data_IF_879576691901
#
_entry.id   IF_879576691901
#
_cell.length_a   1.000
_cell.length_b   1.000
_cell.length_c   1.000
_cell.angle_alpha   90.00
_cell.angle_beta   90.00
_cell.angle_gamma   90.00
#
_symmetry.space_group_name_H-M   'P 1'
#
loop_
_entity.id
_entity.type
_entity.pdbx_description
1 polymer ?
#
# COMPACT_ATOMS: atom_id res chain seq x y z
N UNK A 1 -37.25 33.66 69.90
CA UNK A 1 -36.30 33.84 69.77
C UNK A 1 -35.67 33.23 69.23
N UNK A 2 -34.55 32.31 68.15
CA UNK A 2 -34.50 33.55 67.36
C UNK A 2 -33.02 33.14 67.01
N UNK A 3 -32.30 32.82 66.20
CA UNK A 3 -30.90 32.89 65.61
C UNK A 3 -30.86 32.50 63.73
N UNK A 4 -30.63 33.02 63.12
CA UNK A 4 -30.41 32.79 61.60
C UNK A 4 -29.24 32.83 60.89
N UNK A 5 -29.04 32.56 59.62
CA UNK A 5 -28.79 32.33 58.61
C UNK A 5 -26.74 32.52 58.54
N UNK A 6 -26.16 32.13 57.92
CA UNK A 6 -25.90 31.92 56.53
C UNK A 6 -24.90 31.85 55.54
N UNK A 7 -25.43 31.24 54.56
CA UNK A 7 -24.77 30.72 53.36
C UNK A 7 -23.23 31.95 52.67
N UNK A 8 -22.28 30.98 52.50
CA UNK A 8 -21.40 31.88 51.70
C UNK A 8 -21.11 31.30 50.06
N UNK A 9 -20.83 31.78 49.62
CA UNK A 9 -21.13 31.63 47.40
C UNK A 9 -19.12 31.05 47.49
N UNK A 10 -19.23 30.23 46.24
CA UNK A 10 -18.41 30.33 45.90
C UNK A 10 -18.84 30.58 43.91
N UNK A 11 -18.28 31.91 43.07
CA UNK A 11 -18.72 32.25 41.61
C UNK A 11 -18.32 31.62 40.76
N UNK A 12 -19.05 30.88 40.06
CA UNK A 12 -19.33 31.50 38.43
C UNK A 12 -17.87 31.82 37.40
N UNK A 13 -17.35 31.27 36.80
CA UNK A 13 -16.43 31.59 36.03
C UNK A 13 -16.89 30.59 34.79
N UNK A 14 -18.19 30.73 33.99
CA UNK A 14 -18.20 30.27 32.42
C UNK A 14 -17.24 30.50 31.54
N UNK A 15 -16.62 29.35 31.17
CA UNK A 15 -16.03 28.74 30.07
C UNK A 15 -16.75 27.93 29.01
N UNK A 16 -18.47 28.75 28.18
CA UNK A 16 -18.91 27.85 27.57
C UNK A 16 -18.08 26.76 26.43
N UNK A 17 -18.39 25.30 26.14
CA UNK A 17 -17.72 24.52 25.63
C UNK A 17 -18.29 24.84 23.98
N UNK A 18 -17.11 24.86 23.25
CA UNK A 18 -17.20 25.67 21.64
C UNK A 18 -17.97 23.71 21.34
N UNK A 19 -18.77 24.02 20.21
CA UNK A 19 -19.66 23.23 19.34
C UNK A 19 -18.31 22.36 18.43
N UNK A 20 -18.16 21.29 19.33
CA UNK A 20 -16.96 20.56 18.08
C UNK A 20 -18.64 19.70 17.64
N UNK A 21 -18.78 19.57 16.20
CA UNK A 21 -19.69 18.73 15.39
C UNK A 21 -19.13 17.71 15.92
N UNK A 22 -19.84 17.00 16.14
CA UNK A 22 -19.89 15.24 16.72
C UNK A 22 -20.32 14.66 15.08
N UNK A 23 -19.37 14.15 14.81
CA UNK A 23 -20.00 13.25 13.49
C UNK A 23 -21.08 12.62 14.08
N UNK A 24 -22.21 12.35 13.31
CA UNK A 24 -23.19 11.45 14.25
C UNK A 24 -22.89 9.93 13.91
N UNK A 25 -23.22 8.67 14.34
CA UNK A 25 -22.85 7.59 14.59
C UNK A 25 -24.08 7.11 13.01
N UNK A 26 -23.87 6.73 12.26
CA UNK A 26 -24.55 6.10 11.51
C UNK A 26 -25.52 4.97 11.66
N UNK A 27 -26.55 4.80 12.23
CA UNK A 27 -27.37 3.86 12.50
C UNK A 27 -27.43 2.93 11.54
N UNK A 28 -27.37 1.08 11.93
CA UNK A 28 -27.57 0.62 10.42
C UNK A 28 -27.05 0.19 9.66
N UNK A 29 -26.09 -0.48 9.35
CA UNK A 29 -25.72 -0.78 7.98
C UNK A 29 -26.52 -2.06 7.58
N UNK A 30 -27.93 -1.74 6.91
CA UNK A 30 -28.51 -3.05 6.10
C UNK A 30 -27.58 -2.53 5.11
N UNK A 31 -27.05 -3.81 4.69
CA UNK A 31 -26.42 -4.01 3.47
C UNK A 31 -27.48 -4.33 2.26
N UNK A 32 -28.21 -3.46 1.42
CA UNK A 32 -29.15 -3.83 0.68
C UNK A 32 -28.09 -4.66 -0.74
N UNK A 33 -27.79 -5.74 -0.42
CA UNK A 33 -27.72 -7.07 -1.22
C UNK A 33 -28.58 -7.21 -1.84
N UNK A 34 -28.44 -7.16 -3.05
CA UNK A 34 -29.16 -8.12 -4.06
C UNK A 34 -29.41 -9.62 -3.55
N UNK A 35 -30.21 -10.57 -3.17
CA UNK A 35 -30.38 -11.50 -3.33
C UNK A 35 -29.34 -12.71 -3.39
N UNK A 36 -28.54 -13.17 -2.64
CA UNK A 36 -28.04 -14.24 -2.83
C UNK A 36 -26.96 -15.02 -3.98
N UNK A 37 -26.76 -14.26 -5.06
CA UNK A 37 -25.92 -14.57 -6.27
C UNK A 37 -24.36 -14.00 -5.89
N UNK A 38 -23.94 -15.07 -6.51
CA UNK A 38 -22.34 -14.70 -7.11
C UNK A 38 -22.50 -13.74 -8.83
N UNK A 39 -21.88 -12.49 -8.29
CA UNK A 39 -21.81 -11.85 -9.68
C UNK A 39 -20.45 -12.06 -10.69
N UNK A 40 -20.61 -11.63 -11.19
CA UNK A 40 -19.13 -11.56 -12.46
C UNK A 40 -18.51 -10.57 -12.06
N UNK A 41 -17.06 -10.11 -11.75
CA UNK A 41 -16.06 -9.19 -11.25
C UNK A 41 -16.43 -8.08 -12.65
N UNK A 42 -16.51 -8.41 -13.76
CA UNK A 42 -16.57 -7.91 -15.00
C UNK A 42 -17.85 -8.14 -15.31
N UNK A 43 -18.64 -6.33 -15.06
CA UNK A 43 -20.12 -6.23 -15.37
C UNK A 43 -19.89 -5.30 -17.03
N UNK A 44 -20.38 -5.46 -17.92
CA UNK A 44 -20.89 -4.74 -18.70
C UNK A 44 -21.62 -3.36 -18.99
N UNK A 45 -22.83 -3.35 -17.72
CA UNK A 45 -23.32 -2.30 -16.98
C UNK A 45 -22.76 -1.48 -16.67
N UNK A 46 -21.74 -1.94 -15.95
CA UNK A 46 -20.37 -0.40 -15.14
C UNK A 46 -19.69 -0.40 -16.20
N UNK A 47 -19.14 -0.99 -17.18
CA UNK A 47 -18.67 0.02 -18.61
C UNK A 47 -19.08 0.81 -19.24
N UNK A 48 -20.74 0.18 -19.33
CA UNK A 48 -21.17 1.35 -20.13
C UNK A 48 -21.44 2.77 -19.50
N UNK A 49 -22.03 2.64 -18.14
CA UNK A 49 -22.40 3.28 -17.28
C UNK A 49 -20.99 4.43 -17.09
N UNK A 50 -19.79 4.05 -16.57
CA UNK A 50 -18.73 4.72 -16.80
C UNK A 50 -18.35 5.60 -17.82
N UNK A 51 -18.52 4.97 -19.10
CA UNK A 51 -17.92 5.33 -20.32
C UNK A 51 -18.73 6.40 -20.82
N UNK A 52 -20.03 6.49 -20.30
CA UNK A 52 -20.96 7.52 -20.80
C UNK A 52 -21.20 8.77 -19.62
N UNK A 53 -20.36 8.75 -18.45
CA UNK A 53 -20.72 9.22 -17.51
C UNK A 53 -19.67 10.90 -18.08
N UNK A 54 -20.46 11.98 -17.81
CA UNK A 54 -19.82 13.15 -18.70
C UNK A 54 -18.47 13.86 -17.66
N UNK A 55 -18.22 13.71 -16.65
CA UNK A 55 -17.52 13.95 -15.73
C UNK A 55 -16.65 12.53 -14.84
N UNK A 56 -16.31 10.92 -15.73
CA UNK A 56 -15.82 10.47 -15.29
C UNK A 56 -14.20 10.94 -15.38
N UNK A 57 -13.68 11.47 -16.13
CA UNK A 57 -12.67 11.33 -16.05
C UNK A 57 -11.62 10.62 -16.13
N UNK A 58 -11.88 9.03 -16.22
CA UNK A 58 -11.25 8.00 -16.60
C UNK A 58 -12.34 7.19 -17.75
N UNK A 59 -11.84 6.04 -18.16
CA UNK A 59 -12.64 5.19 -19.48
C UNK A 59 -12.59 3.82 -18.74
N UNK A 60 -13.66 3.26 -18.63
CA UNK A 60 -13.41 1.89 -18.24
C UNK A 60 -13.71 0.41 -19.37
N UNK A 61 -13.19 -0.53 -19.69
CA UNK A 61 -12.60 -1.57 -20.42
C UNK A 61 -12.79 -2.75 -19.42
N UNK A 62 -13.17 -3.84 -20.64
CA UNK A 62 -12.85 -5.32 -20.25
C UNK A 62 -11.84 -5.71 -19.99
N UNK A 63 -11.45 -6.29 -18.93
CA UNK A 63 -9.96 -7.00 -18.72
C UNK A 63 -10.20 -8.47 -18.62
N UNK A 64 -9.92 -8.77 -19.80
CA UNK A 64 -9.82 -10.09 -20.22
C UNK A 64 -9.18 -11.09 -18.72
N UNK A 65 -8.11 -10.68 -18.45
CA UNK A 65 -7.63 -10.92 -17.13
C UNK A 65 -8.81 -11.38 -15.89
N UNK A 66 -9.93 -10.15 -15.98
CA UNK A 66 -10.84 -10.54 -14.87
C UNK A 66 -11.97 -10.90 -15.03
N UNK A 67 -12.42 -11.30 -16.34
CA UNK A 67 -13.75 -11.78 -17.30
C UNK A 67 -14.21 -13.19 -16.68
N UNK A 68 -13.63 -13.42 -16.05
CA UNK A 68 -14.01 -14.96 -15.46
C UNK A 68 -14.21 -15.48 -13.92
N UNK A 69 -14.18 -13.92 -13.26
CA UNK A 69 -13.79 -13.91 -11.97
C UNK A 69 -15.70 -13.76 -11.29
N UNK A 70 -15.44 -14.18 -10.06
CA UNK A 70 -16.89 -13.84 -9.47
C UNK A 70 -16.54 -13.19 -8.31
N UNK A 71 -17.18 -12.05 -7.58
CA UNK A 71 -17.36 -11.59 -6.31
C UNK A 71 -18.69 -12.52 -5.41
N UNK A 72 -18.16 -13.11 -4.64
CA UNK A 72 -19.63 -13.30 -3.70
C UNK A 72 -19.84 -12.77 -2.26
N UNK A 73 -20.94 -12.83 -1.58
CA UNK A 73 -21.34 -11.85 -0.50
C UNK A 73 -20.28 -12.10 0.56
N UNK A 74 -19.97 -13.66 1.08
CA UNK A 74 -18.98 -14.02 1.83
C UNK A 74 -17.39 -14.02 1.56
N UNK A 75 -17.29 -13.63 0.50
CA UNK A 75 -15.60 -13.68 0.08
C UNK A 75 -14.62 -11.95 0.55
N UNK A 76 -14.71 -11.79 1.65
CA UNK A 76 -13.76 -10.96 2.23
C UNK A 76 -12.38 -11.00 1.60
N UNK A 77 -11.98 -10.44 0.84
CA UNK A 77 -10.75 -11.01 0.01
C UNK A 77 -9.81 -10.48 0.82
N UNK A 78 -8.55 -11.21 0.02
CA UNK A 78 -6.97 -11.75 1.07
C UNK A 78 -5.49 -11.27 0.34
N UNK A 79 -4.65 -11.14 1.44
CA UNK A 79 -3.89 -9.79 1.45
C UNK A 79 -2.89 -10.05 0.51
N UNK A 80 -3.06 -10.48 -0.53
CA UNK A 80 -1.39 -10.57 -1.59
C UNK A 80 -0.82 -9.09 -2.35
N UNK A 81 -2.04 -8.37 -2.56
CA UNK A 81 -1.52 -7.64 -2.97
C UNK A 81 -0.68 -6.41 -2.20
N UNK A 82 -0.29 -6.16 -1.03
CA UNK A 82 0.07 -5.61 0.01
C UNK A 82 2.18 -6.07 0.20
N UNK A 83 2.01 -7.22 0.50
CA UNK A 83 3.47 -7.30 0.74
C UNK A 83 4.32 -7.14 -0.70
N UNK A 84 3.77 -7.24 -1.86
CA UNK A 84 4.15 -6.95 -3.32
C UNK A 84 4.44 -5.69 -3.38
N UNK A 85 3.89 -4.56 -2.79
CA UNK A 85 3.88 -3.28 -2.90
C UNK A 85 4.78 -3.21 -1.97
N UNK A 86 4.82 -3.10 -0.86
CA UNK A 86 5.89 -2.77 0.36
C UNK A 86 7.30 -3.19 0.05
N UNK A 87 7.76 -4.56 -0.77
CA UNK A 87 8.92 -4.93 -0.95
C UNK A 87 9.13 -3.81 -2.28
N UNK A 88 8.49 -3.75 -3.13
CA UNK A 88 8.44 -2.74 -4.39
C UNK A 88 9.14 -1.69 -4.24
N UNK A 89 7.98 -1.19 -2.99
CA UNK A 89 8.83 0.63 -2.60
C UNK A 89 10.16 0.60 -2.53
N UNK A 90 10.43 -0.42 -1.23
CA UNK A 90 12.02 -0.66 -0.44
C UNK A 90 13.05 -1.14 -1.26
N UNK A 91 13.12 -1.83 -2.53
CA UNK A 91 14.48 -2.06 -3.18
C UNK A 91 13.90 -2.25 -4.58
N UNK A 92 12.65 -2.53 -4.94
CA UNK A 92 12.05 -2.90 -6.39
C UNK A 92 13.09 -1.89 -7.53
N UNK A 93 13.49 -1.85 -8.22
CA UNK A 93 13.74 -0.90 -9.37
C UNK A 93 12.95 -0.32 -9.90
N UNK A 94 12.99 0.88 -10.06
CA UNK A 94 11.81 1.55 -10.22
C UNK A 94 11.33 1.12 -12.31
N UNK A 95 12.14 0.63 -12.60
CA UNK A 95 11.77 -0.06 -13.89
C UNK A 95 11.35 -1.29 -13.85
N UNK A 96 11.27 -2.05 -13.07
CA UNK A 96 10.97 -3.02 -13.18
C UNK A 96 9.36 -3.18 -13.21
N UNK A 97 8.41 -4.19 -14.23
CA UNK A 97 7.14 -4.37 -14.15
C UNK A 97 6.52 -4.58 -13.40
N UNK A 98 5.51 -4.16 -13.46
CA UNK A 98 4.06 -4.42 -12.14
C UNK A 98 4.43 -5.33 -11.98
N UNK A 99 4.55 -6.25 -10.77
CA UNK A 99 4.78 -7.31 -10.11
C UNK A 99 3.36 -8.44 -10.94
N UNK A 100 3.90 -9.20 -10.99
CA UNK A 100 2.93 -10.47 -11.59
C UNK A 100 2.09 -10.76 -10.32
N UNK A 101 0.87 -10.76 -10.17
CA UNK A 101 0.11 -11.75 -9.56
C UNK A 101 -1.09 -12.25 -10.41
N UNK A 102 -1.05 -13.73 -9.72
CA UNK A 102 -2.26 -14.97 -10.71
C UNK A 102 -3.08 -14.75 -10.14
N UNK A 103 -4.10 -13.96 -9.21
CA UNK A 103 -5.29 -14.11 -8.88
C UNK A 103 -5.30 -13.49 -8.37
N UNK A 104 -7.53 -12.95 -8.44
CA UNK A 104 -7.56 -11.98 -8.58
C UNK A 104 -8.76 -12.10 -6.95
N UNK A 105 -8.60 -13.27 -6.44
CA UNK A 105 -9.35 -13.74 -5.19
C UNK A 105 -8.76 -13.15 -4.06
N UNK A 106 -7.21 -12.57 -4.20
CA UNK A 106 -6.37 -12.34 -3.30
C UNK A 106 -5.43 -10.79 -3.62
N UNK A 107 -6.46 -9.69 -4.10
CA UNK A 107 -6.10 -8.53 -4.44
C UNK A 107 -6.54 -7.63 -3.38
N UNK A 108 -7.58 -7.93 -2.31
CA UNK A 108 -8.00 -6.84 -1.08
C UNK A 108 -7.63 -8.00 0.01
N UNK A 109 -7.33 -7.00 1.01
CA UNK A 109 -6.48 -7.36 1.89
C UNK A 109 -5.85 -6.66 3.19
N UNK A 110 -5.90 -5.21 2.53
CA UNK A 110 -5.66 -4.16 3.52
C UNK A 110 -7.02 -4.52 4.73
N UNK A 111 -6.20 -4.97 5.74
CA UNK A 111 -7.09 -4.12 7.00
C UNK A 111 -7.17 -2.91 7.88
N UNK A 112 -8.31 -2.43 7.94
CA UNK A 112 -8.28 -0.86 9.39
C UNK A 112 -7.27 -0.78 10.15
N UNK A 113 -6.18 -0.37 9.87
CA UNK A 113 -5.28 -0.75 11.17
C UNK A 113 -5.61 0.10 12.19
N UNK A 114 -5.67 -0.65 13.14
CA UNK A 114 -6.36 -0.35 14.67
C UNK A 114 -5.51 0.68 15.06
N UNK A 115 -6.58 1.67 15.69
CA UNK A 115 -5.71 2.93 16.23
C UNK A 115 -5.25 3.09 17.37
N UNK A 116 -4.68 2.36 18.42
CA UNK A 116 -3.96 1.89 18.99
C UNK A 116 -2.66 1.67 18.61
N UNK A 117 -2.44 0.83 17.60
CA UNK A 117 -1.59 0.17 16.66
C UNK A 117 -0.76 1.74 16.07
N UNK A 118 -1.47 2.50 15.61
CA UNK A 118 -1.23 4.04 15.01
C UNK A 118 -1.07 4.81 15.62
N UNK A 119 -1.21 4.92 16.89
CA UNK A 119 -0.29 5.55 18.24
C UNK A 119 0.84 6.37 18.06
N UNK A 120 1.47 4.89 18.81
CA UNK A 120 3.40 4.49 18.51
C UNK A 120 4.00 4.66 17.51
N UNK A 121 3.26 5.25 16.12
CA UNK A 121 4.04 5.52 15.15
C UNK A 121 4.21 6.91 14.61
N UNK A 122 5.16 6.74 14.25
CA UNK A 122 6.17 8.24 14.44
C UNK A 122 5.32 8.75 12.79
N UNK A 123 4.49 10.17 12.67
CA UNK A 123 4.35 10.75 11.60
C UNK A 123 5.47 11.79 10.82
N UNK A 124 5.71 11.86 9.81
CA UNK A 124 6.37 12.36 8.92
C UNK A 124 6.07 13.66 8.27
N UNK A 125 5.97 15.31 8.51
CA UNK A 125 5.96 16.19 8.05
C UNK A 125 7.22 16.68 7.17
N UNK A 126 6.69 17.56 6.23
CA UNK A 126 7.94 18.29 5.26
C UNK A 126 7.56 19.99 5.29
N UNK A 127 8.23 20.63 5.35
CA UNK A 127 8.33 21.99 5.31
C UNK A 127 7.73 22.36 3.75
N UNK A 128 6.60 23.36 3.86
CA UNK A 128 5.96 24.07 2.99
C UNK A 128 7.39 25.42 1.89
N UNK A 129 8.14 25.27 2.40
CA UNK A 129 9.25 25.63 1.66
C UNK A 129 10.21 25.03 0.60
N UNK A 130 9.64 23.60 0.86
CA UNK A 130 10.45 22.76 -0.51
C UNK A 130 9.16 23.02 -1.47
N UNK A 131 10.58 23.18 -2.49
CA UNK A 131 9.75 23.37 -3.84
C UNK A 131 9.34 22.17 -4.41
N UNK A 132 8.59 21.54 -4.64
CA UNK A 132 8.08 19.96 -5.48
C UNK A 132 7.55 20.34 -6.94
N UNK A 133 8.32 19.72 -8.00
CA UNK A 133 8.05 19.97 -9.05
C UNK A 133 6.61 19.58 -9.21
N UNK A 134 5.83 19.86 -10.87
CA UNK A 134 4.58 20.00 -10.72
C UNK A 134 4.46 18.45 -11.34
N UNK A 135 5.05 17.81 -11.97
CA UNK A 135 4.93 16.40 -12.35
C UNK A 135 6.02 15.82 -11.77
N UNK A 136 5.79 14.29 -11.03
CA UNK A 136 7.24 13.54 -10.95
C UNK A 136 6.66 12.42 -11.41
N UNK A 137 7.85 11.75 -12.13
CA UNK A 137 7.42 10.25 -12.23
C UNK A 137 8.93 9.21 -11.88
N UNK A 138 8.91 8.57 -10.37
CA UNK A 138 10.00 8.22 -10.10
C UNK A 138 10.55 7.43 -10.97
N UNK A 139 10.13 6.93 -12.10
CA UNK A 139 10.14 5.87 -13.71
C UNK A 139 11.36 6.30 -14.35
N UNK A 140 11.13 7.64 -14.75
CA UNK A 140 11.53 8.27 -15.96
C UNK A 140 13.14 8.98 -15.29
N UNK A 141 12.19 9.68 -13.87
CA UNK A 141 13.68 10.77 -13.24
C UNK A 141 14.85 9.77 -12.63
N UNK A 142 15.89 10.06 -13.32
CA UNK A 142 17.15 9.96 -12.74
C UNK A 142 17.46 10.98 -11.31
N UNK A 143 16.74 10.64 -10.50
CA UNK A 143 16.77 11.49 -9.54
C UNK A 143 17.88 12.17 -8.52
N UNK A 144 18.13 13.23 -9.05
CA UNK A 144 19.39 14.31 -8.27
C UNK A 144 19.31 14.64 -7.13
N UNK A 145 18.53 13.69 -5.94
CA UNK A 145 17.90 13.88 -4.55
C UNK A 145 19.60 12.86 -3.94
N UNK A 146 20.31 13.36 -3.22
CA UNK A 146 21.24 12.96 -3.00
C UNK A 146 21.58 11.70 -1.42
N UNK A 147 19.78 10.91 -1.65
CA UNK A 147 19.48 9.97 -1.32
C UNK A 147 19.32 8.83 -1.93
N UNK A 148 18.05 9.40 -3.07
CA UNK A 148 18.23 8.65 -4.11
C UNK A 148 19.32 8.55 -5.33
N UNK A 149 20.49 9.46 -5.00
CA UNK A 149 21.59 9.05 -5.67
C UNK A 149 22.12 7.75 -4.94
N UNK A 150 22.09 7.53 -3.72
CA UNK A 150 22.61 6.30 -3.02
C UNK A 150 22.12 5.24 -3.11
N UNK A 151 20.55 5.12 -3.72
CA UNK A 151 19.80 4.21 -4.34
C UNK A 151 20.17 4.06 -5.78
N UNK A 152 20.99 5.02 -6.45
CA UNK A 152 21.45 4.79 -8.15
C UNK A 152 22.62 4.12 -8.12
N UNK A 153 23.84 4.99 -7.09
CA UNK A 153 25.24 4.61 -6.84
C UNK A 153 25.37 3.08 -6.13
N UNK A 154 24.37 2.61 -5.39
CA UNK A 154 24.18 1.04 -5.35
C UNK A 154 23.89 0.72 -6.94
N UNK A 155 24.59 -0.22 -7.55
CA UNK A 155 23.66 -0.79 -8.47
C UNK A 155 23.38 -1.94 -8.32
N UNK A 156 22.46 -1.95 -7.00
CA UNK A 156 22.21 -3.30 -6.36
C UNK A 156 20.80 -3.39 -6.41
N UNK A 157 20.54 -4.00 -7.70
CA UNK A 157 18.73 -4.75 -7.30
C UNK A 157 18.16 -5.77 -6.52
N UNK A 158 17.93 -5.52 -5.36
CA UNK A 158 18.02 -6.49 -4.17
C UNK A 158 16.06 -7.12 -4.10
N UNK A 159 15.56 -7.96 -4.51
CA UNK A 159 14.57 -8.12 -4.83
C UNK A 159 14.08 -9.05 -3.79
N UNK A 160 13.19 -8.59 -2.53
CA UNK A 160 13.09 -8.67 -1.40
C UNK A 160 12.03 -10.32 -1.44
N UNK A 161 11.67 -10.87 -0.23
CA UNK A 161 10.70 -12.44 -0.69
C UNK A 161 9.68 -11.89 0.41
N UNK A 162 8.77 -11.67 -0.87
CA UNK A 162 7.49 -12.28 -0.05
C UNK A 162 6.53 -13.08 0.36
N UNK A 163 7.21 -14.43 0.08
CA UNK A 163 6.95 -15.24 1.16
C UNK A 163 7.25 -15.37 2.57
N UNK A 164 8.45 -15.18 2.82
CA UNK A 164 8.64 -15.00 4.33
C UNK A 164 7.83 -13.82 5.08
N UNK A 165 8.05 -12.84 4.44
CA UNK A 165 6.86 -11.66 5.12
C UNK A 165 5.45 -12.28 5.48
N UNK A 166 5.17 -12.53 4.04
CA UNK A 166 3.22 -13.36 4.69
C UNK A 166 3.50 -14.62 5.75
N UNK A 167 3.91 -15.28 5.20
CA UNK A 167 4.46 -16.52 5.96
C UNK A 167 4.87 -16.74 7.43
N UNK A 168 6.09 -15.16 7.94
CA UNK A 168 6.53 -15.59 8.69
C UNK A 168 6.20 -14.28 9.97
N UNK A 169 5.67 -13.35 9.38
CA UNK A 169 4.89 -11.84 10.15
C UNK A 169 4.53 -12.63 10.98
N UNK A 170 3.23 -13.28 10.58
CA UNK A 170 2.37 -13.63 11.52
C UNK A 170 1.33 -12.87 12.05
N UNK A 171 0.15 -12.91 13.40
CA UNK A 171 -0.43 -12.32 14.34
C UNK A 171 -0.38 -10.53 14.16
N UNK A 172 1.32 -10.60 13.85
CA UNK A 172 2.01 -8.89 13.96
C UNK A 172 1.45 -8.44 12.82
N UNK A 173 1.36 -8.95 11.98
CA UNK A 173 0.88 -8.35 10.64
C UNK A 173 -0.62 -8.44 10.04
N UNK A 174 -1.14 -9.50 10.34
CA UNK A 174 -2.36 -9.90 10.48
C UNK A 174 -2.68 -11.33 9.95
N UNK A 175 -3.65 -11.79 8.80
CA UNK A 175 -3.95 -12.93 9.08
C UNK A 175 -3.45 -14.00 7.75
N UNK A 176 -1.76 -13.19 7.59
CA UNK A 176 -1.05 -13.86 5.98
C UNK A 176 -1.76 -13.27 5.21
N UNK A 177 -2.28 -14.54 4.17
CA UNK A 177 -3.14 -14.60 3.00
C UNK A 177 -4.43 -13.85 3.60
N UNK A 178 -4.86 -13.89 4.51
CA UNK A 178 -6.42 -13.48 5.18
C UNK A 178 -6.68 -11.98 5.21
N UNK A 179 -5.74 -11.47 5.03
CA UNK A 179 -5.74 -9.69 5.16
C UNK A 179 -4.24 -9.17 6.30
N UNK A 180 -3.64 -8.00 6.55
CA UNK A 180 -3.25 -7.38 7.43
C UNK A 180 -3.03 -6.09 6.65
N UNK A 181 -1.72 -5.34 7.75
CA UNK A 181 -1.88 -4.13 8.73
C UNK A 181 -0.39 -3.39 7.46
N UNK A 182 -0.59 -2.31 6.97
CA UNK A 182 0.43 -2.10 6.26
C UNK A 182 2.05 -1.70 7.18
N UNK A 183 1.23 -0.56 7.99
CA UNK A 183 2.60 -0.27 9.05
C UNK A 183 3.31 -1.68 9.78
N UNK A 184 2.57 -2.59 10.09
CA UNK A 184 3.03 -3.66 10.68
C UNK A 184 3.86 -4.46 10.36
N UNK A 185 4.37 -4.54 8.73
CA UNK A 185 5.29 -5.08 7.63
C UNK A 185 6.55 -4.58 8.10
N UNK A 186 6.05 -2.80 7.91
CA UNK A 186 7.50 -1.86 8.05
C UNK A 186 7.64 -2.21 9.47
N UNK A 187 7.32 -2.55 10.14
CA UNK A 187 7.56 -2.74 11.76
C UNK A 187 8.48 -3.97 12.31
N UNK A 188 7.82 -5.41 11.54
CA UNK A 188 8.50 -6.23 10.99
C UNK A 188 9.89 -6.25 10.68
N UNK A 189 9.75 -5.55 9.01
CA UNK A 189 11.43 -5.45 8.30
C UNK A 189 12.08 -4.59 9.27
N UNK A 190 11.77 -3.63 10.14
CA UNK A 190 12.66 -3.22 11.57
C UNK A 190 12.89 -4.01 11.94
N UNK A 191 12.33 -4.78 12.35
CA UNK A 191 12.71 -5.57 14.19
C UNK A 191 13.25 -7.12 13.82
N UNK A 192 12.84 -7.88 12.55
CA UNK A 192 13.07 -8.89 12.08
C UNK A 192 13.68 -9.11 10.63
N UNK A 193 13.09 -7.70 10.38
CA UNK A 193 14.12 -8.49 8.51
C UNK A 193 13.49 -9.02 7.75
N UNK A 194 13.35 -8.87 6.16
CA UNK A 194 13.12 -9.72 5.48
C UNK A 194 14.30 -10.57 4.27
N UNK A 195 14.16 -11.92 3.89
CA UNK A 195 15.27 -12.06 3.04
C UNK A 195 14.70 -12.21 1.56
N UNK A 196 16.02 -12.44 0.44
CA UNK A 196 15.33 -12.13 -0.75
C UNK A 196 14.74 -13.18 -1.53
N UNK A 197 14.47 -12.42 -2.65
CA UNK A 197 13.28 -13.70 -3.21
C UNK A 197 14.27 -14.38 -3.86
N UNK A 198 14.99 -14.58 -4.02
CA UNK A 198 16.30 -15.52 -4.78
C UNK A 198 16.13 -16.45 -3.10
N UNK A 199 16.03 -16.71 -1.72
CA UNK A 199 16.56 -17.02 -1.00
C UNK A 199 15.45 -17.76 -0.88
N UNK A 200 14.09 -16.95 -0.55
CA UNK A 200 12.44 -17.70 -0.46
C UNK A 200 11.98 -17.39 -1.48
N UNK A 201 11.41 -17.71 -3.05
CA UNK A 201 11.11 -17.69 -3.78
C UNK A 201 9.43 -17.33 -3.35
N UNK A 202 8.46 -16.28 -4.07
CA UNK A 202 7.00 -16.40 -4.11
C UNK A 202 6.61 -18.02 -4.10
N UNK A 203 6.05 -18.85 -3.08
CA UNK A 203 5.07 -20.05 -3.17
C UNK A 203 4.08 -20.10 -4.47
N UNK A 204 3.41 -19.02 -4.98
CA UNK A 204 2.63 -19.36 -6.10
C UNK A 204 3.76 -18.98 -7.52
N UNK A 205 4.20 -19.73 -8.18
CA UNK A 205 4.85 -19.67 -9.66
C UNK A 205 4.39 -19.57 -10.80
N UNK A 206 2.57 -20.18 -10.53
CA UNK A 206 1.92 -20.81 -11.57
C UNK A 206 0.75 -19.60 -11.10
N UNK A 207 1.17 -18.29 -12.16
CA UNK A 207 0.47 -17.70 -12.48
C UNK A 207 -1.28 -18.34 -13.15
N UNK A 208 -2.14 -18.78 -12.37
CA UNK A 208 -3.44 -18.87 -12.32
C UNK A 208 -3.49 -18.71 -13.51
N UNK A 209 -3.62 -19.47 -14.99
CA UNK A 209 -4.19 -19.84 -16.11
C UNK A 209 -5.60 -20.67 -15.98
N UNK A 210 -6.54 -19.83 -16.46
CA UNK A 210 -8.14 -20.52 -16.11
C UNK A 210 -8.72 -20.24 -15.20
N UNK A 211 -10.33 -19.96 -15.30
CA UNK A 211 -11.43 -19.68 -14.09
C UNK A 211 -11.14 -20.91 -13.00
N UNK A 212 -11.54 -20.64 -11.84
CA UNK A 212 -11.94 -21.04 -10.46
C UNK A 212 -10.78 -21.21 -9.78
N UNK A 213 -9.97 -20.46 -9.54
CA UNK A 213 -9.24 -21.41 -8.23
C UNK A 213 -9.34 -21.29 -7.13
N UNK A 214 -9.74 -22.12 -7.14
CA UNK A 214 -10.35 -23.09 -5.81
C UNK A 214 -9.09 -24.20 -5.35
N UNK A 215 -8.65 -24.67 -4.55
CA UNK A 215 -9.20 -23.66 -3.05
C UNK A 215 -8.14 -22.39 -3.20
N UNK A 216 -8.94 -21.71 -2.51
CA UNK A 216 -8.12 -20.39 -2.01
C UNK A 216 -7.01 -20.84 -1.24
N UNK A 217 -5.54 -20.23 -1.62
CA UNK A 217 -4.45 -20.38 -0.77
C UNK A 217 -4.50 -20.05 0.55
N UNK A 218 -4.00 -21.59 1.13
CA UNK A 218 -4.07 -20.22 3.15
C UNK A 218 -2.22 -20.19 2.99
N UNK A 219 -2.30 -19.57 4.13
CA UNK A 219 -0.92 -18.68 4.02
C UNK A 219 0.14 -19.60 4.84
N UNK A 220 0.95 -19.88 3.61
CA UNK A 220 2.03 -20.60 3.88
C UNK A 220 3.01 -20.96 4.54
N UNK A 221 3.32 -22.60 5.36
CA UNK A 221 3.74 -22.20 6.85
C UNK A 221 5.24 -21.51 6.46
N UNK A 222 5.78 -20.95 7.79
CA UNK A 222 6.84 -20.04 7.71
C UNK A 222 7.86 -20.98 7.89
N UNK A 223 8.96 -21.52 6.63
CA UNK A 223 10.07 -21.91 6.20
C UNK A 223 10.91 -20.84 6.72
N UNK A 224 11.96 -21.46 7.54
CA UNK A 224 13.52 -20.58 8.22
C UNK A 224 14.86 -20.93 7.36
N UNK A 225 14.10 -21.26 6.07
CA UNK A 225 15.45 -21.94 5.13
C UNK A 225 15.17 -21.37 3.74
N UNK A 226 16.51 -20.93 3.42
CA UNK A 226 16.31 -20.71 1.90
C UNK A 226 15.83 -21.54 1.09
N UNK A 227 15.60 -21.75 -0.31
CA UNK A 227 15.37 -22.77 -0.99
C UNK A 227 16.70 -23.12 -1.61
N UNK A 228 17.48 -21.76 -1.79
CA UNK A 228 18.90 -22.26 -2.52
C UNK A 228 19.91 -22.87 -1.43
N UNK A 229 20.58 -23.63 -1.63
CA UNK A 229 21.52 -24.95 -1.10
C UNK A 229 22.55 -23.87 -0.90
N UNK A 230 23.25 -23.87 0.56
CA UNK A 230 24.70 -23.39 0.90
C UNK A 230 24.18 -22.22 1.03
N UNK A 231 22.64 -21.39 1.60
CA UNK A 231 22.54 -20.36 1.57
C UNK A 231 21.84 -20.39 3.47
N UNK A 232 22.18 -19.26 4.22
CA UNK A 232 21.55 -19.54 5.47
C UNK A 232 20.87 -18.31 5.86
N UNK A 233 19.11 -18.63 5.71
CA UNK A 233 18.13 -17.77 6.14
C UNK A 233 18.31 -16.44 6.78
N UNK A 234 18.94 -16.75 8.12
CA UNK A 234 19.41 -15.61 9.17
C UNK A 234 20.14 -14.73 8.90
N UNK A 235 21.38 -15.26 7.74
CA UNK A 235 22.61 -14.12 6.83
C UNK A 235 21.70 -13.14 5.95
N UNK A 236 20.61 -14.15 5.12
CA UNK A 236 20.21 -13.37 3.97
C UNK A 236 19.12 -12.36 4.46
N UNK A 237 19.17 -11.74 5.67
CA UNK A 237 17.63 -10.96 6.19
C UNK A 237 18.40 -9.41 5.71
N UNK A 238 17.35 -8.67 5.60
CA UNK A 238 17.47 -7.29 5.13
C UNK A 238 16.78 -6.73 5.77
N UNK A 239 16.91 -5.47 6.32
CA UNK A 239 16.35 -4.49 7.64
C UNK A 239 15.81 -3.64 6.77
N UNK A 240 15.00 -3.02 7.62
CA UNK A 240 14.45 -1.34 7.78
C UNK A 240 15.43 -0.52 8.55
N UNK A 241 15.79 0.59 9.07
CA UNK A 241 15.74 1.29 10.09
C UNK A 241 14.70 2.19 10.84
N UNK A 242 13.61 2.38 9.93
CA UNK A 242 12.51 2.56 10.77
C UNK A 242 11.00 2.14 10.12
N UNK A 243 9.94 2.58 11.01
CA UNK A 243 8.82 2.17 10.64
C UNK A 243 7.82 3.86 10.24
N UNK A 244 7.36 4.57 9.31
CA UNK A 244 6.63 5.51 10.09
C UNK A 244 5.55 5.71 9.01
N UNK A 245 4.56 6.88 9.45
CA UNK A 245 3.66 7.16 8.77
C UNK A 245 3.61 8.61 7.56
N UNK A 246 3.15 8.71 6.46
CA UNK A 246 3.09 10.66 6.13
C UNK A 246 2.22 11.05 6.86
N UNK A 247 2.06 12.27 7.14
CA UNK A 247 0.72 12.98 7.35
C UNK A 247 -0.20 13.08 5.91
N UNK A 248 -1.05 13.52 6.13
CA UNK A 248 -2.43 12.71 5.08
C UNK A 248 -2.49 14.27 4.02
N UNK A 249 -1.54 15.35 4.31
CA UNK A 249 -1.22 16.31 3.40
C UNK A 249 -0.38 15.91 2.33
N UNK A 250 -1.40 16.51 1.36
CA UNK A 250 -0.62 16.09 -0.35
C UNK A 250 0.23 16.54 -0.52
N UNK A 251 0.93 17.54 0.09
CA UNK A 251 2.49 18.21 0.14
C UNK A 251 3.40 17.33 0.80
N UNK A 252 3.38 16.58 2.01
CA UNK A 252 4.12 15.94 2.78
C UNK A 252 4.14 14.38 1.86
N UNK A 253 2.98 14.17 1.50
CA UNK A 253 3.56 13.17 0.16
C UNK A 253 4.02 13.06 -1.02
N UNK A 254 3.76 14.42 -1.38
CA UNK A 254 5.17 14.37 -2.65
C UNK A 254 6.44 14.65 -1.92
N UNK A 255 6.34 14.92 -1.04
CA UNK A 255 7.81 15.78 -0.70
C UNK A 255 8.26 14.28 -0.51
N UNK A 256 7.67 13.75 0.57
CA UNK A 256 8.01 11.47 0.57
C UNK A 256 8.59 11.18 -0.22
N UNK A 257 7.77 11.27 -1.53
CA UNK A 257 8.14 10.28 -2.64
C UNK A 257 9.06 10.93 -3.63
N UNK A 258 8.86 12.15 -3.57
CA UNK A 258 10.23 13.12 -3.82
C UNK A 258 12.01 12.53 -3.87
N UNK A 259 11.40 12.91 -2.25
CA UNK A 259 12.99 12.64 -1.42
C UNK A 259 13.35 11.16 -1.04
N UNK A 260 12.59 10.63 -0.88
CA UNK A 260 12.67 9.23 -0.47
C UNK A 260 12.10 7.84 -1.71
N UNK A 261 11.86 8.27 -2.21
CA UNK A 261 11.33 7.07 -3.14
C UNK A 261 9.97 7.18 -2.72
N UNK A 262 9.47 5.54 -3.65
CA UNK A 262 7.69 5.43 -3.49
C UNK A 262 7.58 4.69 -2.10
N UNK A 263 6.33 5.04 -1.92
CA UNK A 263 5.55 5.15 -0.02
C UNK A 263 4.60 4.03 -0.81
N UNK A 264 4.35 3.58 0.04
CA UNK A 264 3.44 2.32 0.22
C UNK A 264 1.50 3.25 0.69
N UNK A 265 0.45 3.19 -0.04
CA UNK A 265 -0.60 3.53 0.31
C UNK A 265 -1.81 2.06 0.53
N UNK A 266 -2.74 2.73 0.72
CA UNK A 266 -4.09 2.00 1.41
C UNK A 266 -5.34 2.69 0.40
N UNK A 267 -6.32 2.23 -0.21
CA UNK A 267 -7.20 2.79 -0.44
C UNK A 267 -8.49 1.67 -0.72
N UNK A 268 -9.57 2.24 -0.30
CA UNK A 268 -10.84 1.24 -0.32
C UNK A 268 -11.30 1.17 -2.34
N UNK A 269 -11.17 0.03 -2.25
CA UNK A 269 -11.57 -0.58 -3.94
C UNK A 269 -12.96 -0.62 -3.87
N UNK A 270 -14.08 -0.72 -4.99
CA UNK A 270 -15.18 -0.38 -5.30
C UNK A 270 -15.38 -1.35 -6.83
N UNK A 271 -16.03 -1.97 -7.21
CA UNK A 271 -16.43 -2.75 -8.30
C UNK A 271 -16.30 -2.05 -9.68
N UNK A 272 -16.29 -0.61 -9.43
CA UNK A 272 -16.00 -0.06 -10.92
C UNK A 272 -14.97 0.39 -11.12
N UNK A 273 -13.72 0.03 -10.04
CA UNK A 273 -12.31 0.17 -9.85
C UNK A 273 -11.54 -0.99 -10.70
N UNK A 274 -11.66 -2.17 -10.63
CA UNK A 274 -11.98 -3.24 -11.57
C UNK A 274 -11.91 -3.39 -12.88
N UNK A 275 -12.58 -2.68 -13.63
CA UNK A 275 -12.62 -2.13 -15.08
C UNK A 275 -11.67 -0.73 -15.23
N UNK A 276 -10.99 -0.18 -14.80
CA UNK A 276 -10.46 0.96 -14.87
C UNK A 276 -9.33 0.38 -16.15
N UNK A 277 -9.40 1.05 -17.12
CA UNK A 277 -8.40 1.18 -18.74
C UNK A 277 -7.43 2.21 -18.30
N UNK A 278 -7.87 3.33 -18.27
CA UNK A 278 -7.28 4.53 -18.45
C UNK A 278 -7.54 5.78 -18.23
N UNK A 279 -7.11 6.71 -17.82
CA UNK A 279 -7.39 8.66 -17.35
C UNK A 279 -6.89 8.20 -15.53
N UNK A 280 -7.79 9.59 -15.67
CA UNK A 280 -7.73 9.88 -13.41
C UNK A 280 -9.02 9.05 -12.77
N UNK A 281 -9.20 8.37 -12.35
CA UNK A 281 -9.87 7.36 -11.72
C UNK A 281 -10.74 8.16 -10.60
N UNK A 282 -11.92 7.87 -10.31
CA UNK A 282 -12.80 8.49 -9.36
C UNK A 282 -14.10 7.52 -9.05
N UNK A 283 -14.54 7.19 -7.57
CA UNK A 283 -15.33 6.15 -8.15
C UNK A 283 -16.78 6.73 -8.47
N UNK A 284 -17.73 6.04 -9.21
CA UNK A 284 -18.80 6.87 -10.00
C UNK A 284 -19.89 5.71 -9.64
N UNK A 285 -19.79 4.43 -9.36
CA UNK A 285 -20.57 3.20 -8.52
C UNK A 285 -20.12 1.69 -8.40
N UNK A 286 -21.19 1.21 -8.14
CA UNK A 286 -20.66 0.02 -7.80
C UNK A 286 -20.44 -0.07 -6.23
N UNK A 287 -20.76 -1.46 -5.04
CA UNK A 287 -20.36 -1.79 -4.32
C UNK A 287 -18.81 -1.96 -3.57
N UNK A 288 -18.68 -1.63 -2.33
CA UNK A 288 -17.48 -1.50 -1.62
C UNK A 288 -16.75 -2.94 -1.77
N UNK A 289 -15.48 -2.95 -2.52
CA UNK A 289 -15.67 -4.57 -1.96
C UNK A 289 -14.26 -5.25 -1.15
N UNK A 290 -13.57 -3.75 -0.71
CA UNK A 290 -13.03 -4.22 0.40
C UNK A 290 -11.63 -3.11 0.19
N UNK A 291 -10.33 -3.31 0.97
CA UNK A 291 -9.13 -2.41 0.98
C UNK A 291 -8.06 -3.00 0.66
N UNK A 292 -7.26 -2.32 -0.61
CA UNK A 292 -6.32 -2.91 -1.60
C UNK A 292 -5.01 -1.93 -0.95
N UNK A 293 -3.73 -2.28 -1.01
CA UNK A 293 -2.41 -1.62 -1.17
C UNK A 293 -1.79 -1.30 -2.33
N UNK A 294 -1.06 -0.50 -2.74
CA UNK A 294 -0.67 0.02 -3.94
C UNK A 294 0.54 0.35 -3.47
N UNK A 295 1.47 0.79 -4.54
CA UNK A 295 2.91 1.73 -4.70
C UNK A 295 2.34 2.69 -5.20
N UNK A 296 2.66 4.37 -4.66
CA UNK A 296 3.09 5.54 -5.55
C UNK A 296 3.93 5.99 -5.74
N UNK A 297 3.95 5.94 -7.29
CA UNK A 297 5.16 6.20 -7.46
C UNK A 297 5.28 7.79 -8.26
N UNK A 298 4.45 8.47 -7.82
CA UNK A 298 4.19 9.66 -8.56
C UNK A 298 3.42 10.85 -8.60
N UNK A 299 3.25 11.70 -9.34
CA UNK A 299 1.59 12.96 -9.24
C UNK A 299 2.20 13.73 -10.69
N UNK A 300 0.70 14.58 -11.54
CA UNK A 300 1.15 15.49 -11.93
C UNK A 300 -0.59 16.34 -11.89
N UNK A 301 -0.36 17.07 -13.25
CA UNK A 301 -2.07 17.52 -13.76
C UNK A 301 -2.25 16.86 -14.57
N UNK A 302 -3.74 16.42 -15.47
CA UNK A 302 -3.78 16.31 -16.47
C UNK A 302 -3.94 17.55 -17.67
N UNK A 303 -4.07 17.22 -18.83
CA UNK A 303 -4.12 18.67 -19.49
C UNK A 303 -5.46 19.44 -19.69
N UNK A 304 -6.33 18.79 -18.85
CA UNK A 304 -7.62 19.64 -18.09
C UNK A 304 -7.75 20.09 -17.04
N UNK A 305 -6.81 19.99 -16.63
CA UNK A 305 -6.26 20.47 -14.98
C UNK A 305 -6.77 19.82 -13.82
N UNK A 306 -6.52 18.61 -14.31
CA UNK A 306 -6.93 17.42 -12.85
C UNK A 306 -5.66 16.79 -12.01
N UNK A 307 -5.48 16.99 -11.06
CA UNK A 307 -4.38 16.92 -10.19
C UNK A 307 -4.63 15.18 -10.09
N UNK A 308 -3.80 14.39 -10.47
CA UNK A 308 -3.54 12.95 -9.76
C UNK A 308 -1.91 12.56 -9.28
N UNK A 309 -2.53 11.65 -8.88
CA UNK A 309 -1.35 10.30 -7.82
C UNK A 309 -1.30 9.18 -9.21
N UNK A 310 -0.10 9.15 -9.13
CA UNK A 310 0.90 7.50 -10.20
C UNK A 310 1.28 6.92 -8.92
N UNK A 311 0.23 5.57 -9.77
CA UNK A 311 0.41 4.22 -8.83
C UNK A 311 0.76 3.11 -9.69
N UNK A 312 1.34 2.39 -9.38
CA UNK A 312 1.36 1.21 -10.22
C UNK A 312 1.47 -0.05 -9.00
N UNK A 313 0.27 -0.38 -9.91
CA UNK A 313 -0.90 -1.85 -9.16
C UNK A 313 0.18 -3.29 -9.56
N UNK A 314 -0.51 -3.76 -9.02
CA UNK A 314 0.32 -5.21 -8.94
C UNK A 314 -0.57 -6.75 -9.82
N UNK A 315 -1.73 -6.12 -10.94
CA UNK A 315 -2.38 -6.78 -11.03
C UNK A 315 -1.79 -7.13 -12.89
N UNK A 316 -0.81 -7.22 -12.91
CA UNK A 316 0.14 -7.54 -14.28
C UNK A 316 0.09 -6.55 -14.95
N UNK A 317 0.43 -6.34 -16.11
CA UNK A 317 0.80 -5.37 -16.91
C UNK A 317 -0.37 -4.91 -18.10
N UNK A 318 -0.93 -6.22 -18.18
CA UNK A 318 -2.87 -6.43 -18.66
C UNK A 318 -3.55 -5.43 -18.13
N UNK A 319 -3.64 -5.14 -16.94
CA UNK A 319 -4.60 -4.08 -16.16
C UNK A 319 -3.78 -2.64 -15.79
N UNK A 320 -5.79 -2.58 -16.76
CA UNK A 320 -5.12 -0.62 -16.50
C UNK A 320 -4.05 0.05 -17.89
N UNK A 321 -3.29 1.04 -17.69
CA UNK A 321 -2.50 1.28 -18.10
C UNK A 321 -0.95 1.33 -17.66
N UNK A 322 -0.97 -0.50 -18.61
CA UNK A 322 0.24 -1.42 -18.65
C UNK A 322 0.60 -1.35 -17.19
N UNK A 323 -0.03 -1.68 -16.36
CA UNK A 323 -0.11 -2.23 -14.71
C UNK A 323 -0.32 -0.81 -13.91
N UNK A 324 -0.47 0.36 -14.23
CA UNK A 324 -0.18 1.73 -13.70
C UNK A 324 -1.61 1.92 -13.36
N UNK A 325 -2.10 3.12 -12.63
CA UNK A 325 -3.10 3.77 -12.94
C UNK A 325 -2.63 5.09 -12.40
N UNK A 326 -3.85 6.47 -12.43
CA UNK A 326 -3.70 7.66 -11.65
C UNK A 326 -5.36 7.28 -10.83
N UNK A 327 -4.85 8.16 -9.79
CA UNK A 327 -6.21 8.21 -9.09
C UNK A 327 -6.37 10.10 -8.50
N UNK A 328 -7.61 10.34 -8.69
CA UNK A 328 -7.53 12.12 -8.24
C UNK A 328 -7.03 12.59 -6.74
N UNK A 329 -6.00 13.65 -7.27
CA UNK A 329 -5.39 14.36 -5.97
C UNK A 329 -5.99 15.20 -4.91
N UNK A 330 -5.59 15.03 -4.00
CA UNK A 330 -5.95 16.05 -2.54
C UNK A 330 -7.49 16.08 -2.12
N UNK A 331 -7.96 15.17 -2.54
CA UNK A 331 -9.63 14.84 -2.29
C UNK A 331 -10.00 13.44 -1.13
N UNK A 332 -8.70 12.94 -1.29
CA UNK A 332 -8.52 11.91 -0.13
C UNK A 332 -9.68 10.67 -1.01
N UNK A 333 -9.29 10.56 -2.53
CA UNK A 333 -10.26 9.77 -3.44
C UNK A 333 -10.16 8.04 -2.52
N UNK A 334 -10.93 7.55 -2.18
CA UNK A 334 -11.34 6.21 -1.46
C UNK A 334 -10.13 5.59 -0.17
N UNK A 335 -9.89 6.96 0.22
CA UNK A 335 -9.26 6.98 1.44
C UNK A 335 -7.60 6.93 1.09
N UNK A 336 -7.00 7.12 0.26
CA UNK A 336 -6.26 6.73 -0.70
C UNK A 336 -4.57 7.88 0.31
N UNK A 337 -4.98 9.03 0.79
CA UNK A 337 -4.20 9.50 1.65
C UNK A 337 -4.02 9.72 3.06
N UNK A 338 -4.84 8.75 3.89
CA UNK A 338 -4.79 8.81 5.32
C UNK A 338 -3.45 7.47 5.35
N UNK A 339 -3.84 6.80 4.73
CA UNK A 339 -2.92 5.55 5.22
C UNK A 339 -1.31 4.96 4.60
N UNK A 340 -0.89 6.20 4.59
CA UNK A 340 0.49 6.38 3.84
C UNK A 340 1.48 5.97 4.72
N UNK A 341 2.29 4.81 4.29
CA UNK A 341 3.28 4.77 5.30
C UNK A 341 4.68 4.05 4.39
N UNK A 342 5.90 4.62 4.89
CA UNK A 342 7.19 4.04 4.59
C UNK A 342 8.33 3.88 5.45
N UNK A 343 9.48 3.77 5.45
CA UNK A 343 10.41 3.52 6.31
C UNK A 343 11.87 3.52 4.79
N UNK A 344 13.09 3.77 6.09
CA UNK A 344 14.14 4.02 5.31
C UNK A 344 15.24 2.29 5.28
N UNK A 345 15.69 2.17 3.89
CA UNK A 345 16.49 0.61 4.24
C UNK A 345 17.43 1.07 4.77
N UNK A 346 18.04 -0.02 5.54
CA UNK A 346 19.34 -0.53 6.47
C UNK A 346 20.30 -0.59 5.72
N UNK A 347 21.27 0.50 5.60
CA UNK A 347 22.86 0.30 5.61
C UNK A 347 23.62 -1.43 5.37
N UNK A 348 23.10 -1.68 6.55
CA UNK A 348 23.22 -3.46 6.53
C UNK A 348 23.05 -4.28 5.11
N UNK A 349 22.20 -3.77 4.82
CA UNK A 349 21.39 -4.21 3.35
C UNK A 349 22.57 -4.26 2.27
N UNK A 350 23.40 -3.08 2.33
CA UNK A 350 24.18 -2.60 1.13
C UNK A 350 25.35 -3.01 0.74
N UNK A 351 26.01 -3.69 1.99
CA UNK A 351 27.31 -3.87 2.23
C UNK A 351 27.78 -5.30 1.52
N UNK A 352 28.41 -5.36 0.09
CA UNK A 352 28.69 -6.41 -0.36
C UNK A 352 30.35 -6.68 1.06
N UNK A 353 30.57 -7.96 1.25
CA UNK A 353 32.00 -7.87 1.72
C UNK A 353 32.83 -7.15 0.73
N UNK A 354 33.65 -6.46 0.94
CA UNK A 354 35.00 -6.29 0.10
C UNK A 354 35.49 -6.74 0.25
N UNK A 355 35.83 -7.77 1.16
CA UNK A 355 36.95 -8.52 1.61
C UNK A 355 37.45 -9.71 0.80
N UNK A 356 36.50 -9.96 -0.56
CA UNK A 356 37.20 -11.21 -1.04
C UNK A 356 37.63 -10.41 -2.48
N UNK A 357 37.60 -9.50 -3.22
CA UNK A 357 38.05 -8.68 -4.07
C UNK A 357 39.52 -8.06 -3.96
N UNK A 358 40.33 -8.11 -3.44
CA UNK A 358 41.81 -7.76 -2.71
C UNK A 358 41.93 -8.21 -1.69
N UNK A 359 43.19 -9.74 -2.47
CA UNK A 359 43.95 -10.52 -1.27
C UNK A 359 45.24 -9.69 -1.19
N UNK A 360 44.63 -8.80 -0.16
CA UNK A 360 46.03 -8.15 0.66
C UNK A 360 45.84 -8.58 1.96
N UNK A 361 46.29 -9.16 2.32
CA UNK A 361 46.84 -9.17 3.79
C UNK A 361 47.51 -8.15 4.43
N UNK A 362 47.47 -7.44 5.40
CA UNK A 362 48.51 -6.75 6.33
C UNK A 362 47.60 -6.41 7.73
N UNK A 363 47.93 -6.94 8.87
CA UNK A 363 47.32 -6.85 9.94
C UNK A 363 48.20 -5.14 10.63
N UNK A 364 47.54 -5.27 11.69
CA UNK A 364 48.33 -4.27 13.25
C UNK A 364 47.33 -3.01 13.17
N UNK A 365 47.06 -2.71 14.26
CA UNK A 365 46.63 -1.62 15.48
C UNK A 365 46.24 -0.42 14.52
#
# INVERSE_FOLDING_TARGET
MGMPLLLLLLILVATGPQAGRAAKPIPNLQLMTKEGGSSRIIQDDIIKAINKHPNAGWTAARNPYFANYTVNNNTLLLFIAYIKTFISCLFGGLNNPPVQTAQFKHILGVKPTPHSVLNDVPVKTYPRSLMLPKEFDARVTVARVGHLVLWSVSRINISLSVNDLVACCGFMCGDGCDGGYPIMAWRYFVRNGVVTDECDPYFDQVGCKHPGCEPAYPTPLCEKKCKVQNQVWLEKKHFSVNAYRVNSDPHDIMAEVYQNGPVEVAFTVYEDFAHYKSGVYKHITGGMMGGHAVKLIGWGTTDAGEDYWLLANQWNRGWGDDGYFKIIRGTNECGIEEDVVAGMPSTKNMVRNYDSAFGVGTAIV
#
